data_IF_154116518790
#
_entry.id   IF_154116518790
#
_cell.length_a   1.000
_cell.length_b   1.000
_cell.length_c   1.000
_cell.angle_alpha   90.00
_cell.angle_beta   90.00
_cell.angle_gamma   90.00
#
_symmetry.space_group_name_H-M   'P 1'
#
loop_
_entity.id
_entity.type
_entity.pdbx_description
1 polymer ?
#
# COMPACT_ATOMS: atom_id res chain seq x y z
N UNK A 1 1.51 12.41 1.48
CA UNK A 1 0.12 12.00 1.25
C UNK A 1 -0.11 11.32 2.56
N UNK A 2 -0.97 10.96 3.83
CA UNK A 2 -1.17 10.40 4.43
C UNK A 2 -1.83 8.75 3.92
N UNK A 3 -0.65 8.11 3.99
CA UNK A 3 -1.29 6.28 3.67
C UNK A 3 -2.36 5.99 5.23
N UNK A 4 -3.21 5.70 4.61
CA UNK A 4 -4.57 5.12 5.76
C UNK A 4 -3.88 3.69 5.50
N UNK A 5 -4.54 2.92 6.60
CA UNK A 5 -4.56 1.80 6.99
C UNK A 5 -5.59 1.11 5.95
N UNK A 6 -6.45 1.89 5.29
CA UNK A 6 -7.71 0.95 4.38
C UNK A 6 -6.21 0.99 3.15
N UNK A 7 -5.89 1.94 2.90
CA UNK A 7 -4.73 1.96 1.39
C UNK A 7 -4.13 0.56 1.91
N UNK A 8 -3.43 0.31 2.55
CA UNK A 8 -2.60 -0.68 2.88
C UNK A 8 -3.45 -1.97 2.95
N UNK A 9 -4.55 -1.90 3.50
CA UNK A 9 -5.27 -3.43 3.78
C UNK A 9 -5.67 -3.58 2.13
N UNK A 10 -5.79 -2.41 1.34
CA UNK A 10 -6.25 -3.30 0.11
C UNK A 10 -5.18 -3.51 -1.06
N UNK A 11 -4.38 -2.66 -0.87
CA UNK A 11 -2.94 -3.23 -1.32
C UNK A 11 -2.57 -4.61 -1.07
N UNK A 12 -2.31 -5.14 -0.08
CA UNK A 12 -2.34 -6.50 0.79
C UNK A 12 -3.13 -7.09 0.40
N UNK A 13 -4.92 -6.66 0.28
CA UNK A 13 -5.51 -7.68 -0.22
C UNK A 13 -5.19 -8.10 -1.95
N UNK A 14 -4.82 -7.47 -2.50
CA UNK A 14 -4.70 -7.06 -3.99
C UNK A 14 -3.35 -8.19 -4.32
N UNK A 15 -2.27 -7.95 -3.64
CA UNK A 15 -1.17 -8.42 -3.57
C UNK A 15 -0.41 -9.66 -3.15
N UNK A 16 -1.30 -10.16 -1.50
CA UNK A 16 -0.78 -11.11 -0.46
C UNK A 16 0.34 -10.33 0.21
N UNK A 17 0.59 -8.89 -0.29
CA UNK A 17 2.16 -9.10 0.79
C UNK A 17 2.22 -8.25 2.07
N UNK A 18 3.44 -8.80 2.42
CA UNK A 18 3.21 -8.23 3.82
C UNK A 18 2.59 -6.75 4.19
N UNK A 19 2.63 -6.42 5.39
CA UNK A 19 1.69 -5.38 6.21
C UNK A 19 2.43 -4.19 5.74
N UNK A 20 3.98 -4.10 6.00
CA UNK A 20 5.26 -3.42 6.13
C UNK A 20 5.63 -3.07 4.36
N UNK A 21 6.05 -3.90 3.72
CA UNK A 21 6.07 -3.91 2.31
C UNK A 21 4.64 -2.97 1.73
N UNK A 22 3.32 -3.18 2.03
CA UNK A 22 2.55 -2.48 1.16
C UNK A 22 2.67 -1.27 1.69
N UNK A 23 2.84 -0.94 3.08
CA UNK A 23 3.07 0.40 3.71
C UNK A 23 3.79 1.17 2.97
N UNK A 24 5.09 0.48 2.77
CA UNK A 24 6.27 1.29 2.07
C UNK A 24 6.25 1.69 0.56
N UNK A 25 5.58 0.52 -0.20
CA UNK A 25 5.18 0.51 -1.69
C UNK A 25 4.23 2.09 -1.61
N UNK A 26 3.02 1.90 -0.86
CA UNK A 26 2.24 3.15 -0.85
C UNK A 26 3.35 4.67 -0.56
N UNK A 27 3.92 4.26 -0.16
CA UNK A 27 4.82 5.34 0.67
C UNK A 27 5.80 6.08 -0.76
N UNK A 28 6.31 4.88 -1.43
CA UNK A 28 6.88 5.39 -2.66
C UNK A 28 6.22 5.50 -3.91
N UNK A 29 4.93 4.73 -3.79
CA UNK A 29 4.05 5.75 -5.31
C UNK A 29 3.03 6.48 -4.76
N UNK A 30 3.42 7.32 -3.80
CA UNK A 30 2.29 8.37 -3.10
C UNK A 30 0.87 7.98 -2.80
N UNK A 31 0.72 6.62 -2.65
CA UNK A 31 -0.50 6.18 -2.58
C UNK A 31 -1.24 6.08 -3.55
N UNK A 32 -0.41 5.28 -4.54
CA UNK A 32 -0.70 5.06 -5.60
C UNK A 32 -1.18 3.67 -5.82
N UNK A 33 -2.37 2.64 -5.61
CA UNK A 33 -2.30 1.20 -5.62
C UNK A 33 -2.13 0.74 -6.86
N UNK A 34 -2.08 1.52 -7.69
CA UNK A 34 -2.02 0.56 -9.21
C UNK A 34 -0.12 0.76 -9.72
N UNK A 35 0.43 1.35 -9.20
CA UNK A 35 1.97 1.76 -8.79
C UNK A 35 2.53 0.87 -7.56
N UNK A 36 2.08 1.17 -6.71
CA UNK A 36 2.49 0.58 -5.56
C UNK A 36 2.50 -1.31 -5.48
#
# INVERSE_FOLDING_TARGET
MAITAALVKELRERTGSGMMECKKALVASNGDIDVA
#
